data_IF_665701442124
#
_entry.id   IF_665701442124
#
_cell.length_a   1.000
_cell.length_b   1.000
_cell.length_c   1.000
_cell.angle_alpha   90.00
_cell.angle_beta   90.00
_cell.angle_gamma   90.00
#
_symmetry.space_group_name_H-M   'P 1'
#
loop_
_entity.id
_entity.type
_entity.pdbx_description
1 polymer ?
#
# COMPACT_ATOMS: atom_id res chain seq x y z
N UNK A 1 -7.56 -20.41 -7.58
CA UNK A 1 -6.57 -19.95 -6.45
C UNK A 1 -5.79 -18.95 -6.33
N UNK A 2 -5.96 -17.68 -5.58
CA UNK A 2 -5.41 -16.68 -5.63
C UNK A 2 -3.73 -16.56 -4.79
N UNK A 3 -2.91 -15.39 -5.47
CA UNK A 3 -1.71 -15.78 -4.91
C UNK A 3 -1.37 -15.62 -3.34
N UNK A 4 -1.93 -14.79 -2.92
CA UNK A 4 -2.16 -14.47 -1.53
C UNK A 4 -2.78 -15.50 -0.65
N UNK A 5 -3.95 -16.56 -1.12
CA UNK A 5 -3.96 -17.96 -0.57
C UNK A 5 -2.86 -18.75 -0.73
N UNK A 6 -2.16 -18.72 -1.64
CA UNK A 6 -1.57 -19.78 -2.05
C UNK A 6 -0.31 -19.38 -1.19
N UNK A 7 0.13 -18.55 -0.78
CA UNK A 7 1.29 -17.97 0.10
C UNK A 7 0.88 -18.48 1.38
N UNK A 8 -0.14 -17.83 1.79
CA UNK A 8 -1.18 -18.29 3.17
C UNK A 8 -0.87 -19.90 3.91
N UNK A 9 -1.23 -20.91 2.54
CA UNK A 9 -0.94 -22.38 2.55
C UNK A 9 0.23 -22.64 2.73
N UNK A 10 0.57 -21.95 1.85
CA UNK A 10 2.25 -22.74 1.93
C UNK A 10 3.02 -22.19 3.16
N UNK A 11 2.68 -21.10 3.90
CA UNK A 11 2.68 -20.51 5.43
C UNK A 11 2.33 -21.74 6.55
N UNK A 12 1.16 -22.13 6.39
CA UNK A 12 0.30 -22.82 7.21
C UNK A 12 0.83 -24.81 7.08
N UNK A 13 0.85 -24.72 5.79
CA UNK A 13 1.40 -26.35 5.78
C UNK A 13 3.25 -26.60 6.33
N UNK A 14 3.72 -25.28 6.05
CA UNK A 14 4.89 -25.20 6.28
C UNK A 14 5.97 -25.35 5.37
N UNK A 15 5.51 -25.69 3.83
CA UNK A 15 6.55 -25.06 2.76
C UNK A 15 7.82 -23.98 3.01
N UNK A 16 6.52 -22.83 3.13
CA UNK A 16 7.63 -21.75 3.16
C UNK A 16 7.90 -21.70 4.94
N UNK A 17 9.17 -21.66 4.90
CA UNK A 17 9.34 -21.35 6.44
C UNK A 17 9.18 -20.40 6.54
N UNK A 18 8.62 -19.63 7.62
CA UNK A 18 7.99 -18.31 8.20
C UNK A 18 8.11 -18.21 9.63
N UNK A 19 8.78 -17.16 9.97
CA UNK A 19 8.73 -16.73 11.51
C UNK A 19 7.44 -16.73 12.12
N UNK A 20 7.38 -16.48 13.69
CA UNK A 20 6.54 -16.88 14.16
C UNK A 20 5.71 -15.47 14.07
N UNK A 21 5.77 -14.46 13.77
CA UNK A 21 5.23 -12.97 13.05
C UNK A 21 4.17 -13.45 12.42
N UNK A 22 5.17 -14.12 10.97
CA UNK A 22 4.21 -14.51 9.96
C UNK A 22 3.42 -15.67 10.05
N UNK A 23 3.44 -16.52 10.38
CA UNK A 23 2.89 -17.84 11.03
C UNK A 23 1.02 -17.00 11.86
N UNK A 24 1.52 -16.18 12.79
CA UNK A 24 0.63 -15.47 13.28
C UNK A 24 -0.52 -14.46 12.50
N UNK A 25 0.11 -14.23 11.48
CA UNK A 25 -0.57 -13.27 10.56
C UNK A 25 -1.41 -14.44 9.75
N UNK A 26 -0.73 -15.36 9.49
CA UNK A 26 -1.42 -16.17 8.58
C UNK A 26 -2.50 -17.24 9.43
N UNK A 27 -2.34 -17.42 10.57
CA UNK A 27 -3.40 -17.76 11.45
C UNK A 27 -4.62 -16.78 11.16
N UNK A 28 -4.37 -15.46 11.74
CA UNK A 28 -5.26 -14.26 11.68
C UNK A 28 -6.28 -14.85 10.34
N UNK A 29 -5.39 -14.32 9.17
CA UNK A 29 -5.92 -14.94 7.70
C UNK A 29 -6.64 -15.89 7.67
N UNK A 30 -6.60 -16.73 7.72
CA UNK A 30 -7.46 -17.66 8.22
C UNK A 30 -9.16 -18.24 9.44
N UNK A 31 -8.53 -17.24 10.43
CA UNK A 31 -9.95 -17.09 11.53
C UNK A 31 -10.63 -15.77 10.89
N UNK A 32 -10.06 -14.89 10.02
CA UNK A 32 -11.01 -14.19 9.73
C UNK A 32 -11.48 -14.10 8.30
N UNK A 33 -11.26 -15.34 7.87
CA UNK A 33 -12.06 -15.97 6.56
C UNK A 33 -13.52 -16.67 6.81
N UNK A 34 -12.80 -17.39 8.42
CA UNK A 34 -14.38 -17.92 9.08
C UNK A 34 -15.04 -17.24 9.67
N UNK A 35 -14.36 -16.01 9.90
CA UNK A 35 -15.52 -15.00 11.28
C UNK A 35 -16.97 -14.17 10.04
N UNK A 36 -18.08 -14.38 10.84
CA UNK A 36 -19.00 -14.02 10.27
C UNK A 36 -19.06 -12.60 10.03
N UNK A 37 -18.47 -11.83 10.78
CA UNK A 37 -18.72 -10.26 11.03
C UNK A 37 -17.78 -9.89 9.43
N UNK A 38 -16.97 -10.42 9.04
CA UNK A 38 -16.12 -9.72 7.95
C UNK A 38 -16.25 -10.54 6.69
N UNK A 39 -16.15 -9.84 5.34
CA UNK A 39 -16.28 -10.46 4.18
C UNK A 39 -14.75 -10.28 3.55
N UNK A 40 -14.10 -11.30 2.63
CA UNK A 40 -12.80 -10.63 1.94
C UNK A 40 -13.37 -10.30 0.74
N UNK A 41 -13.20 -9.15 0.23
CA UNK A 41 -12.92 -8.04 -0.84
C UNK A 41 -12.29 -8.48 -2.19
N UNK A 42 -12.20 -10.21 -3.00
CA UNK A 42 -11.17 -10.51 -3.48
C UNK A 42 -11.18 -9.18 -4.75
N UNK A 43 -12.47 -8.58 -5.45
CA UNK A 43 -12.16 -7.85 -6.09
C UNK A 43 -11.01 -6.02 -6.29
N UNK A 44 -10.84 -5.72 -4.84
CA UNK A 44 -10.12 -4.53 -4.49
C UNK A 44 -9.00 -4.90 -4.36
N UNK A 45 -8.71 -6.31 -4.25
CA UNK A 45 -6.99 -7.16 -3.55
C UNK A 45 -6.57 -7.31 -5.22
N UNK A 46 -7.71 -7.91 -5.97
CA UNK A 46 -6.60 -8.07 -7.43
C UNK A 46 -6.67 -6.75 -8.49
N UNK A 47 -7.47 -5.44 -7.94
CA UNK A 47 -7.02 -4.20 -8.49
C UNK A 47 -5.90 -3.75 -8.13
N UNK A 48 -5.95 -3.89 -6.73
CA UNK A 48 -4.88 -3.37 -6.59
C UNK A 48 -3.08 -3.45 -7.08
N UNK A 49 -3.41 -5.33 -7.37
CA UNK A 49 -1.78 -6.34 -7.66
C UNK A 49 -2.18 -5.44 -8.80
N UNK A 50 -2.96 -5.71 -10.04
CA UNK A 50 -2.85 -4.53 -11.11
C UNK A 50 -2.82 -3.43 -11.11
N UNK A 51 -2.82 -2.61 -10.25
CA UNK A 51 -2.61 -1.33 -10.10
C UNK A 51 -0.75 -0.86 -10.13
N UNK A 52 -0.62 -2.37 -9.02
CA UNK A 52 0.85 -2.06 -8.63
C UNK A 52 1.75 -2.07 -9.93
N UNK A 53 1.03 -2.66 -10.95
CA UNK A 53 1.84 -2.56 -12.33
C UNK A 53 1.66 -1.64 -13.29
N UNK A 54 1.15 -0.76 -12.65
CA UNK A 54 0.55 0.99 -13.18
C UNK A 54 1.73 1.79 -12.23
N UNK A 55 2.30 0.99 -11.79
CA UNK A 55 3.64 2.25 -11.10
C UNK A 55 4.87 1.59 -11.29
N UNK A 56 5.52 2.12 -12.04
CA UNK A 56 6.58 1.27 -12.67
C UNK A 56 7.78 2.08 -11.81
N UNK A 57 9.21 0.70 -11.55
CA UNK A 57 10.06 1.04 -10.88
C UNK A 57 10.83 2.36 -11.76
N UNK A 58 11.10 2.92 -10.29
CA UNK A 58 11.63 4.48 -10.23
C UNK A 58 13.05 4.99 -10.14
N UNK A 59 14.06 3.09 -9.96
CA UNK A 59 15.64 3.04 -9.59
C UNK A 59 16.40 1.98 -10.37
N UNK A 60 17.19 1.60 -10.90
CA UNK A 60 17.84 0.81 -10.89
C UNK A 60 18.05 0.32 -12.48
N UNK A 61 18.13 -0.67 -12.73
CA UNK A 61 17.69 -1.50 -14.31
C UNK A 61 16.70 -1.78 -14.56
N UNK A 62 15.97 -1.55 -13.70
CA UNK A 62 14.49 -2.08 -14.14
C UNK A 62 13.79 -0.77 -14.05
N UNK A 63 14.06 0.75 -14.21
CA UNK A 63 13.26 1.42 -14.45
C UNK A 63 12.93 2.14 -15.49
N UNK A 64 11.59 2.23 -14.99
CA UNK A 64 10.45 2.13 -15.90
C UNK A 64 9.60 1.05 -16.43
N UNK A 65 9.98 -0.13 -16.00
CA UNK A 65 9.18 -1.55 -15.97
C UNK A 65 8.22 -1.82 -15.24
N UNK A 66 7.23 -2.59 -15.12
CA UNK A 66 6.21 -2.39 -14.78
C UNK A 66 6.58 -3.12 -13.13
N UNK A 67 6.11 -2.65 -11.85
CA UNK A 67 6.35 -3.43 -10.40
C UNK A 67 5.57 -4.70 -10.34
N UNK A 68 6.12 -5.88 -10.09
CA UNK A 68 4.90 -7.35 -10.05
C UNK A 68 5.48 -7.46 -8.21
N UNK A 69 4.18 -7.55 -7.78
CA UNK A 69 4.47 -7.90 -6.40
C UNK A 69 4.74 -9.41 -5.85
N UNK A 70 5.44 -9.37 -5.38
CA UNK A 70 6.43 -10.67 -4.61
C UNK A 70 4.79 -11.14 -4.09
N UNK A 71 4.97 -13.05 -4.14
CA UNK A 71 3.85 -13.16 -3.44
C UNK A 71 3.42 -12.99 -1.40
N UNK A 72 4.16 -12.49 -0.49
CA UNK A 72 4.53 -12.15 0.53
C UNK A 72 3.64 -10.46 0.47
N UNK A 73 4.29 -9.99 -0.59
CA UNK A 73 3.68 -8.23 -0.93
C UNK A 73 2.00 -8.63 -1.57
N UNK A 74 1.66 -9.41 -2.17
CA UNK A 74 0.40 -9.62 -2.09
C UNK A 74 -0.53 -10.27 -1.23
N UNK A 75 -0.11 -11.32 -0.28
CA UNK A 75 -0.16 -11.66 1.04
C UNK A 75 -0.48 -10.59 1.80
N UNK A 76 0.25 -9.37 2.15
CA UNK A 76 0.47 -8.56 2.82
C UNK A 76 -1.07 -7.63 2.47
N UNK A 77 -0.67 -7.15 1.28
CA UNK A 77 -2.19 -6.03 0.90
C UNK A 77 -3.34 -6.84 1.06
N UNK A 78 -3.31 -8.22 0.17
CA UNK A 78 -4.38 -8.88 0.27
C UNK A 78 -5.06 -8.77 2.24
N UNK A 79 -4.31 -8.74 3.58
CA UNK A 79 -4.69 -8.25 5.10
C UNK A 79 -5.08 -6.72 4.78
N UNK A 80 -4.35 -5.87 4.18
CA UNK A 80 -4.29 -4.53 4.42
C UNK A 80 -5.69 -3.83 3.64
N UNK A 81 -6.10 -4.74 2.36
CA UNK A 81 -7.01 -4.15 2.00
C UNK A 81 -8.46 -5.20 1.75
N UNK A 82 -7.88 -6.37 2.14
CA UNK A 82 -9.24 -7.81 1.23
C UNK A 82 -10.21 -7.62 2.32
N UNK A 83 -9.94 -7.70 4.16
CA UNK A 83 -10.67 -7.86 4.93
C UNK A 83 -11.76 -6.43 5.29
N UNK A 84 -12.84 -6.64 5.18
CA UNK A 84 -14.32 -5.96 5.50
C UNK A 84 -15.27 -5.92 6.38
N UNK A 85 -16.09 -4.88 7.09
CA UNK A 85 -17.28 -5.36 7.48
C UNK A 85 -17.90 -5.48 7.03
N UNK A 86 -18.73 -7.34 7.27
CA UNK A 86 -20.18 -6.96 6.62
C UNK A 86 -21.50 -5.79 6.97
N UNK A 87 -21.49 -4.95 8.01
CA UNK A 87 -22.12 -4.75 8.75
C UNK A 87 -22.20 -3.04 7.75
N UNK A 88 -21.41 -2.50 7.69
CA UNK A 88 -21.07 -1.21 6.79
C UNK A 88 -20.02 -1.13 5.55
N UNK A 89 -18.87 -2.14 5.19
CA UNK A 89 -18.36 -2.42 4.02
C UNK A 89 -17.18 -1.90 4.43
N UNK A 90 -16.46 -1.66 5.39
CA UNK A 90 -15.35 -0.55 6.02
C UNK A 90 -14.39 -1.53 5.93
N UNK A 91 -13.26 -1.37 5.71
CA UNK A 91 -11.77 -2.14 6.15
C UNK A 91 -11.82 -2.21 7.24
N UNK A 92 -11.27 -3.17 7.40
CA UNK A 92 -11.38 -3.79 9.29
C UNK A 92 -9.57 -3.41 9.40
N UNK A 93 -9.16 -3.51 8.60
CA UNK A 93 -7.58 -3.25 9.18
C UNK A 93 -7.31 -1.30 8.86
N UNK A 94 -7.93 -0.16 10.01
CA UNK A 94 -7.04 1.02 10.14
C UNK A 94 -5.53 1.60 10.18
N UNK A 95 -4.73 -0.01 10.89
CA UNK A 95 -3.42 0.27 11.18
C UNK A 95 -2.83 -0.68 10.73
N UNK A 96 -1.78 -0.52 10.21
CA UNK A 96 -0.70 -2.05 9.84
C UNK A 96 0.67 -1.27 10.36
N UNK A 97 1.17 -2.50 11.28
CA UNK A 97 2.75 -2.24 11.06
C UNK A 97 3.38 -3.12 10.50
N UNK A 98 4.45 -3.34 9.92
CA UNK A 98 5.11 -4.03 9.01
C UNK A 98 6.44 -3.87 9.51
N UNK A 99 6.87 -5.02 9.69
CA UNK A 99 8.66 -4.91 9.68
C UNK A 99 9.51 -5.76 8.87
N UNK A 100 10.24 -5.11 8.06
CA UNK A 100 10.63 -5.65 6.99
C UNK A 100 12.45 -5.33 6.95
N UNK A 101 13.07 -6.58 6.45
CA UNK A 101 14.48 -6.11 6.62
C UNK A 101 15.06 -5.38 4.97
N UNK A 102 16.36 -4.86 5.77
CA UNK A 102 16.88 -3.49 4.70
C UNK A 102 16.91 -4.36 3.13
N UNK A 103 16.93 -3.78 2.17
CA UNK A 103 16.51 -3.64 0.41
C UNK A 103 15.39 -4.35 0.11
N UNK A 104 14.48 -4.69 1.21
CA UNK A 104 13.46 -5.41 0.67
C UNK A 104 12.34 -4.78 0.07
N UNK A 105 11.97 -3.74 -0.94
CA UNK A 105 11.37 -2.77 -1.76
C UNK A 105 10.43 -2.28 -0.92
N UNK A 106 10.73 -2.03 0.53
CA UNK A 106 10.00 -1.53 1.86
C UNK A 106 9.17 0.28 1.13
N UNK A 107 10.21 0.92 0.48
CA UNK A 107 9.88 1.74 0.14
C UNK A 107 9.19 1.97 -1.09
N UNK A 108 9.32 1.42 -2.32
CA UNK A 108 8.28 0.99 -3.22
C UNK A 108 7.21 0.37 -3.07
N UNK A 109 7.20 -0.28 -2.35
CA UNK A 109 5.36 -1.30 -1.89
C UNK A 109 5.24 0.18 -0.90
N UNK A 110 5.20 1.01 -0.22
CA UNK A 110 4.85 1.84 0.49
C UNK A 110 4.30 3.11 -0.47
N UNK A 111 5.22 3.72 -1.79
CA UNK A 111 4.69 4.18 -2.84
C UNK A 111 3.47 4.06 -3.69
N UNK A 112 3.43 2.87 -4.12
CA UNK A 112 2.46 2.23 -4.85
C UNK A 112 1.17 2.31 -3.65
N UNK A 113 1.70 1.58 -2.76
CA UNK A 113 0.42 1.99 -1.83
C UNK A 113 -0.17 3.52 -1.44
N UNK A 114 0.73 4.42 -1.70
CA UNK A 114 0.43 5.80 -1.73
C UNK A 114 -0.53 6.19 -2.48
N UNK A 115 0.48 5.71 -3.74
CA UNK A 115 -0.98 6.34 -5.14
C UNK A 115 -2.08 5.83 -5.41
N UNK A 116 -2.19 4.01 -4.99
CA UNK A 116 -3.51 3.49 -4.58
C UNK A 116 -4.55 4.70 -3.76
N UNK A 117 -4.46 5.06 -2.50
CA UNK A 117 -4.83 5.93 -1.34
C UNK A 117 -5.09 6.92 -2.30
N UNK A 118 -4.28 7.49 -3.25
CA UNK A 118 -4.51 8.72 -3.83
C UNK A 118 -5.05 8.80 -5.30
N UNK A 119 -5.89 8.01 -6.17
CA UNK A 119 -6.42 8.00 -7.03
C UNK A 119 -7.43 6.88 -6.51
N UNK A 120 -7.77 6.15 -6.20
CA UNK A 120 -8.20 4.84 -6.38
C UNK A 120 -9.17 4.91 -4.92
N UNK A 121 -9.29 5.48 -4.14
CA UNK A 121 -9.78 5.00 -2.67
C UNK A 121 -10.88 6.31 -3.07
N UNK A 122 -12.19 5.77 -2.24
CA UNK A 122 -13.59 6.78 -2.33
C UNK A 122 -13.49 8.01 -1.55
N UNK A 123 -13.85 8.99 -1.87
CA UNK A 123 -13.66 9.91 -0.90
C UNK A 123 -12.53 11.32 -1.09
N UNK A 124 -12.36 12.32 -0.45
CA UNK A 124 -11.12 12.83 -0.06
C UNK A 124 -9.99 12.43 0.94
N UNK A 125 -8.77 12.12 0.12
CA UNK A 125 -7.86 11.30 1.17
C UNK A 125 -6.81 12.39 1.05
N UNK A 126 -6.20 12.33 2.44
CA UNK A 126 -5.11 13.08 2.86
C UNK A 126 -3.92 11.93 3.42
N UNK A 127 -2.95 11.76 1.53
CA UNK A 127 -2.11 11.35 2.04
C UNK A 127 -0.51 11.98 2.87
N UNK A 128 -0.09 10.90 4.08
CA UNK A 128 0.80 11.54 4.49
C UNK A 128 2.23 11.04 4.26
N UNK A 129 3.00 10.99 4.07
CA UNK A 129 4.42 10.25 4.12
C UNK A 129 5.34 10.99 5.42
N UNK A 130 5.38 10.10 6.17
CA UNK A 130 6.00 10.83 7.45
C UNK A 130 7.40 9.97 8.37
N UNK A 131 8.37 11.09 8.85
CA UNK A 131 9.66 10.27 9.25
C UNK A 131 10.28 11.38 10.03
N UNK A 132 11.21 10.98 10.92
CA UNK A 132 11.70 11.72 11.81
C UNK A 132 12.48 13.10 11.19
N UNK A 133 13.26 12.91 9.98
CA UNK A 133 13.66 13.81 8.66
C UNK A 133 13.08 13.63 7.32
N UNK A 134 12.84 15.32 7.15
CA UNK A 134 12.09 15.63 6.19
C UNK A 134 12.13 14.94 4.90
N UNK A 135 13.90 14.43 4.82
CA UNK A 135 14.44 13.73 3.94
C UNK A 135 14.26 12.89 3.65
N UNK A 136 14.14 11.58 4.94
CA UNK A 136 13.71 10.55 4.88
C UNK A 136 11.94 10.19 4.75
N UNK A 137 11.20 11.20 4.60
CA UNK A 137 9.91 11.74 4.59
C UNK A 137 9.60 11.65 3.20
N UNK A 138 10.63 12.40 2.08
CA UNK A 138 10.42 12.08 0.51
C UNK A 138 10.81 11.38 0.65
N UNK A 139 11.57 10.60 0.69
CA UNK A 139 12.27 9.22 0.14
C UNK A 139 10.42 8.47 -0.71
N UNK A 140 9.25 7.90 -0.02
CA UNK A 140 8.54 7.44 -0.31
C UNK A 140 7.75 8.27 -0.91
N UNK A 141 7.37 9.64 -0.70
CA UNK A 141 6.68 11.04 -1.53
C UNK A 141 7.76 10.66 -3.17
N UNK A 142 8.67 10.72 -2.92
CA UNK A 142 9.55 11.14 -4.00
C UNK A 142 9.57 9.98 -5.30
N UNK A 143 9.80 8.66 -4.57
CA UNK A 143 9.24 7.62 -5.17
C UNK A 143 7.65 7.42 -6.03
N UNK A 144 6.62 7.89 -5.26
CA UNK A 144 5.30 7.74 -5.73
C UNK A 144 5.11 8.90 -6.86
N UNK A 145 5.78 9.71 -6.26
CA UNK A 145 6.10 10.88 -7.92
C UNK A 145 6.74 10.36 -9.12
N UNK A 146 7.88 9.87 -8.83
CA UNK A 146 8.41 9.33 -10.01
C UNK A 146 7.62 8.46 -10.75
N UNK A 147 6.64 7.31 -10.01
CA UNK A 147 6.04 6.87 -10.68
C UNK A 147 4.67 7.12 -11.12
N UNK A 148 4.27 8.19 -10.63
CA UNK A 148 3.38 8.83 -11.27
C UNK A 148 3.72 9.76 -13.21
N UNK A 149 4.99 10.32 -12.65
CA UNK A 149 5.75 11.23 -13.51
C UNK A 149 5.97 9.78 -15.33
N UNK A 150 6.36 8.31 -14.86
CA UNK A 150 6.62 7.70 -15.49
C UNK A 150 5.23 7.26 -16.06
N UNK A 151 4.02 6.80 -15.65
CA UNK A 151 2.97 6.12 -16.02
C UNK A 151 2.33 7.07 -16.36
N UNK A 152 2.08 6.47 -18.15
CA UNK A 152 0.75 7.96 -18.31
C UNK A 152 -0.46 7.77 -17.99
N UNK A 153 -0.93 6.43 -17.66
CA UNK A 153 -2.50 6.72 -16.51
C UNK A 153 -1.92 7.80 -15.74
N UNK A 154 -1.25 7.61 -14.71
CA UNK A 154 -1.27 8.43 -13.55
C UNK A 154 -1.01 10.02 -14.14
N UNK A 155 -0.04 10.20 -14.61
CA UNK A 155 0.35 11.32 -15.23
C UNK A 155 -0.72 11.95 -15.94
N UNK A 156 -1.62 11.74 -16.14
CA UNK A 156 -2.71 12.11 -16.79
C UNK A 156 -4.27 12.64 -15.88
N UNK A 157 -4.01 11.85 -14.38
CA UNK A 157 -4.71 12.00 -13.70
C UNK A 157 -4.32 12.76 -12.29
N UNK A 158 -2.96 13.22 -11.98
CA UNK A 158 -2.41 13.97 -11.16
C UNK A 158 -1.55 15.32 -11.82
N UNK A 159 -2.04 16.33 -10.84
CA UNK A 159 -1.65 17.18 -10.75
C UNK A 159 -0.04 17.18 -9.89
N UNK A 160 0.87 16.96 -10.61
CA UNK A 160 2.33 16.52 -9.67
C UNK A 160 3.22 18.17 -9.69
N UNK A 161 3.21 18.19 -8.37
CA UNK A 161 4.17 19.34 -8.10
C UNK A 161 5.18 19.06 -7.44
N UNK A 162 6.09 20.22 -7.21
CA UNK A 162 7.64 19.69 -5.67
C UNK A 162 7.34 18.97 -5.01
N UNK A 163 6.79 19.36 -3.84
CA UNK A 163 5.90 18.80 -2.75
C UNK A 163 5.04 18.76 -2.18
N UNK A 164 3.74 18.08 -3.53
CA UNK A 164 2.65 17.60 -3.23
C UNK A 164 2.17 17.21 -4.75
N UNK A 165 1.36 16.15 -4.06
CA UNK A 165 0.31 15.57 -5.63
C UNK A 165 -0.96 16.07 -5.11
N UNK A 166 -1.99 15.73 -6.42
CA UNK A 166 -3.39 16.22 -6.46
C UNK A 166 -3.98 15.36 -6.97
N UNK A 167 -5.15 14.97 -6.79
CA UNK A 167 -5.94 14.25 -7.37
C UNK A 167 -7.30 14.80 -7.82
N UNK A 168 -7.41 15.56 -8.66
CA UNK A 168 -8.33 17.20 -8.87
C UNK A 168 -9.90 16.05 -8.94
N UNK A 169 -10.22 14.97 -9.03
CA UNK A 169 -11.62 14.60 -9.16
C UNK A 169 -12.12 14.59 -8.17
N UNK A 170 -11.13 14.23 -6.88
CA UNK A 170 -11.90 14.24 -5.62
C UNK A 170 -11.18 14.95 -4.48
N UNK A 171 -10.32 15.88 -4.99
CA UNK A 171 -8.93 16.41 -3.94
C UNK A 171 -8.66 15.99 -2.96
N UNK A 172 -8.14 14.90 -3.44
CA UNK A 172 -6.90 13.98 -2.90
C UNK A 172 -5.91 14.58 -2.81
N UNK A 173 -5.07 14.39 -1.51
CA UNK A 173 -3.42 15.58 -1.39
C UNK A 173 -2.56 14.24 -1.18
N UNK A 174 -1.73 14.20 -1.60
CA UNK A 174 0.03 13.22 -1.17
C UNK A 174 0.77 14.47 -1.01
N UNK A 175 1.42 14.67 0.45
CA UNK A 175 2.53 15.43 0.73
C UNK A 175 3.26 15.15 2.11
N UNK A 176 4.78 14.68 1.87
CA UNK A 176 5.57 14.79 3.01
C UNK A 176 5.65 15.41 4.55
N UNK A 177 5.65 14.80 5.04
CA UNK A 177 5.28 15.52 6.57
C UNK A 177 6.87 15.50 7.36
N UNK A 178 7.41 16.25 8.10
CA UNK A 178 8.70 16.44 9.02
C UNK A 178 8.05 16.05 10.41
N UNK A 179 8.83 15.82 10.88
CA UNK A 179 8.35 15.36 12.59
C UNK A 179 8.44 16.32 13.09
N UNK A 180 8.63 18.00 12.55
CA UNK A 180 8.58 18.90 13.41
C UNK A 180 6.96 19.36 13.94
N UNK A 181 7.29 19.01 15.48
CA UNK A 181 5.93 19.56 16.24
C UNK A 181 5.37 20.55 15.71
N UNK A 182 5.45 21.49 15.23
CA UNK A 182 4.20 22.55 14.56
C UNK A 182 4.42 22.40 13.01
N UNK A 183 4.53 20.90 12.44
CA UNK A 183 3.95 20.73 11.48
C UNK A 183 2.91 19.47 11.06
N UNK A 184 3.00 19.13 12.54
CA UNK A 184 2.06 17.67 12.48
C UNK A 184 0.17 18.37 13.53
N UNK A 185 0.31 19.63 14.27
CA UNK A 185 -0.56 19.62 14.94
C UNK A 185 -1.00 20.51 13.50
N UNK A 186 -2.47 20.13 13.68
CA UNK A 186 -3.79 20.58 13.01
C UNK A 186 -3.47 19.90 11.13
N UNK A 187 -2.99 18.80 11.03
CA UNK A 187 -2.74 17.54 10.20
C UNK A 187 -4.13 16.85 10.23
N UNK A 188 -5.20 16.09 9.23
CA UNK A 188 -5.81 15.46 9.48
C UNK A 188 -6.19 14.03 8.96
N UNK A 189 -4.78 13.33 9.58
CA UNK A 189 -4.27 11.80 9.46
C UNK A 189 -5.34 11.04 9.22
#
# INVERSE_FOLDING_TARGET
>A
MTIWHKYALAVQSGEIVACKRIKQAVSRYFADLENEAYFFDVETVEKFLKFSRLCPHVKGHLRGQPIELSDWQAFLFANILGFKHKSNGLRKYRSAYIQVARKNAKSTVAAVLANWFLVMEKGQQDIYTAAVSRDQARIVFDDAKQMALLSKPLRKRLTIQQHKMIYLQNNSLMRPLAAKSSTIEGTNP
#
